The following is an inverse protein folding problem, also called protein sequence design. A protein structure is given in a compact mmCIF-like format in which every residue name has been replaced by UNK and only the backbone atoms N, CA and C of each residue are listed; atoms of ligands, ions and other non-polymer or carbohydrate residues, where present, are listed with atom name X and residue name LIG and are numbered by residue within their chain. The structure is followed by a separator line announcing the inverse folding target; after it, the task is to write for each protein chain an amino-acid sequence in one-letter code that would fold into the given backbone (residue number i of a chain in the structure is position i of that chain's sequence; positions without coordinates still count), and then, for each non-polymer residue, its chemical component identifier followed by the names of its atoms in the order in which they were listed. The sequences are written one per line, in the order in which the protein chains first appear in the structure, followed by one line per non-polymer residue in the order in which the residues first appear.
data_IF_247980481750
#
_entry.id   IF_247980481750
#
_cell.length_a   1.000
_cell.length_b   1.000
_cell.length_c   1.000
_cell.angle_alpha   90.00
_cell.angle_beta   90.00
_cell.angle_gamma   90.00
#
_symmetry.space_group_name_H-M   'P 1'
#
loop_
_entity.id
_entity.type
_entity.pdbx_description
1 polymer ?
#
# COMPACT_ATOMS: atom_id res chain seq x y z
N UNK A 1 -34.02 -9.03 -9.83
CA UNK A 1 -33.12 -9.80 -8.36
C UNK A 1 -33.78 -11.06 -7.94
N UNK A 2 -32.02 -11.88 -8.25
CA UNK A 2 -32.21 -13.25 -8.50
C UNK A 2 -32.35 -13.82 -7.04
N UNK A 3 -32.73 -14.55 -6.47
CA UNK A 3 -32.94 -14.89 -5.25
C UNK A 3 -32.08 -16.33 -5.49
N UNK A 4 -31.08 -16.51 -5.08
CA UNK A 4 -30.26 -17.81 -4.91
C UNK A 4 -30.46 -18.28 -3.95
N UNK A 5 -30.64 -20.07 -3.48
CA UNK A 5 -31.10 -20.67 -2.43
C UNK A 5 -29.98 -20.44 -1.62
N UNK A 6 -30.14 -20.20 -0.14
CA UNK A 6 -29.16 -20.46 0.83
C UNK A 6 -27.99 -21.88 0.38
N UNK A 7 -28.75 -22.40 -0.05
CA UNK A 7 -27.97 -23.75 -0.09
C UNK A 7 -27.08 -24.30 -1.43
N UNK A 8 -27.00 -23.46 -2.37
CA UNK A 8 -26.38 -22.98 -3.04
C UNK A 8 -24.54 -22.68 -3.00
N UNK A 9 -24.34 -22.31 -1.36
CA UNK A 9 -22.95 -21.20 -1.17
C UNK A 9 -22.17 -22.72 -0.98
N UNK A 10 -20.57 -22.28 -1.69
CA UNK A 10 -19.97 -23.04 -0.50
C UNK A 10 -19.35 -22.49 0.63
N UNK A 11 -19.41 -23.77 1.24
CA UNK A 11 -18.52 -23.66 2.54
C UNK A 11 -17.90 -22.28 2.92
N UNK A 12 -16.57 -21.62 1.58
CA UNK A 12 -16.22 -20.66 2.11
C UNK A 12 -16.84 -19.52 1.68
N UNK A 13 -17.81 -19.28 0.56
CA UNK A 13 -19.25 -18.56 0.81
C UNK A 13 -20.03 -18.46 2.30
N UNK A 14 -20.42 -19.44 2.72
CA UNK A 14 -21.04 -19.05 3.93
C UNK A 14 -20.42 -18.84 5.12
N UNK A 15 -18.73 -18.91 5.16
CA UNK A 15 -18.06 -18.32 6.25
C UNK A 15 -17.84 -16.85 5.70
N UNK A 16 -17.87 -16.80 4.49
CA UNK A 16 -17.67 -15.25 4.16
C UNK A 16 -18.90 -13.97 5.28
N UNK A 17 -20.09 -15.16 4.24
CA UNK A 17 -21.73 -14.21 4.27
C UNK A 17 -22.10 -14.33 6.30
N UNK A 18 -21.67 -15.54 6.55
CA UNK A 18 -21.68 -15.43 8.23
C UNK A 18 -20.85 -14.25 8.96
N UNK A 19 -19.35 -14.02 8.51
CA UNK A 19 -18.49 -12.76 8.88
C UNK A 19 -19.42 -11.39 8.69
N UNK A 20 -19.86 -11.08 7.40
CA UNK A 20 -20.48 -10.28 7.41
C UNK A 20 -21.96 -9.54 8.06
N UNK A 21 -22.49 -10.86 8.47
CA UNK A 21 -23.80 -10.29 8.94
C UNK A 21 -23.30 -9.94 10.93
N UNK A 22 -21.97 -10.99 10.98
CA UNK A 22 -22.22 -10.65 12.59
C UNK A 22 -21.72 -9.10 12.58
N UNK A 23 -21.28 -8.77 11.31
CA UNK A 23 -20.49 -6.91 11.88
C UNK A 23 -22.21 -6.49 11.85
N UNK A 24 -22.58 -6.76 10.38
CA UNK A 24 -23.73 -6.19 10.94
C UNK A 24 -25.10 -5.99 11.65
N UNK A 25 -24.81 -7.10 12.81
CA UNK A 25 -25.52 -7.03 13.50
C UNK A 25 -24.91 -5.79 14.99
N UNK A 26 -23.62 -6.07 15.13
CA UNK A 26 -22.54 -5.10 15.94
C UNK A 26 -22.87 -3.80 15.54
N UNK A 27 -23.04 -3.33 14.17
CA UNK A 27 -23.12 -1.27 14.12
C UNK A 27 -24.31 -1.45 13.97
N UNK A 28 -25.30 -2.41 13.84
CA UNK A 28 -27.23 -1.72 14.36
C UNK A 28 -27.24 -1.92 15.88
N UNK A 29 -25.92 -2.11 16.67
CA UNK A 29 -26.45 -2.52 18.13
C UNK A 29 -26.12 -0.90 18.81
N UNK A 30 -24.50 -0.26 18.15
CA UNK A 30 -23.96 0.72 18.25
C UNK A 30 -24.88 1.40 17.76
N UNK A 31 -25.51 1.39 16.87
CA UNK A 31 -26.19 2.97 16.09
C UNK A 31 -27.62 3.51 17.02
N UNK A 32 -27.73 2.58 17.85
CA UNK A 32 -28.90 3.27 19.15
C UNK A 32 -28.47 3.86 20.30
N UNK A 33 -27.53 4.00 20.27
CA UNK A 33 -27.33 4.52 21.84
C UNK A 33 -26.46 6.22 21.38
N UNK A 34 -26.41 6.56 20.20
CA UNK A 34 -26.03 8.32 19.94
C UNK A 34 -26.85 9.29 19.63
N UNK A 35 -28.20 9.27 19.50
CA UNK A 35 -29.32 10.29 19.38
C UNK A 35 -29.40 11.12 20.41
N UNK A 36 -28.67 11.44 21.13
CA UNK A 36 -28.68 13.20 21.97
C UNK A 36 -27.09 14.28 22.35
N UNK A 37 -27.15 15.12 21.01
CA UNK A 37 -26.74 16.41 22.40
C UNK A 37 -26.33 16.92 20.35
N UNK A 38 -26.86 18.62 20.22
CA UNK A 38 -26.40 19.32 19.41
C UNK A 38 -26.01 20.33 19.71
N UNK A 39 -25.22 21.34 18.99
CA UNK A 39 -25.51 22.56 18.57
C UNK A 39 -24.26 22.99 19.18
N UNK A 40 -22.91 23.35 18.32
CA UNK A 40 -22.28 24.72 17.84
C UNK A 40 -21.10 24.98 17.00
N UNK A 41 -20.64 25.46 16.05
CA UNK A 41 -19.88 26.29 15.78
C UNK A 41 -18.60 26.02 15.44
N UNK A 42 -17.75 25.97 14.44
CA UNK A 42 -17.38 26.61 13.45
C UNK A 42 -15.63 26.45 13.69
N UNK A 43 -14.90 24.91 13.42
CA UNK A 43 -13.91 24.89 12.46
C UNK A 43 -14.13 23.53 11.39
N UNK A 44 -13.80 23.79 9.85
CA UNK A 44 -14.16 22.79 9.40
C UNK A 44 -13.03 21.36 9.34
N UNK A 45 -13.05 20.56 10.50
CA UNK A 45 -12.09 19.61 10.33
C UNK A 45 -13.35 18.39 9.71
N UNK A 46 -13.14 18.03 8.35
CA UNK A 46 -13.30 17.11 8.26
C UNK A 46 -14.26 15.81 8.63
N UNK A 47 -15.09 15.21 9.08
CA UNK A 47 -15.72 14.60 10.29
C UNK A 47 -15.17 13.21 9.88
N UNK A 48 -15.17 12.18 10.95
CA UNK A 48 -15.16 10.88 11.02
C UNK A 48 -14.30 10.13 11.15
N UNK A 49 -13.00 10.11 11.55
CA UNK A 49 -11.39 9.30 11.22
C UNK A 49 -11.59 8.14 12.57
N UNK A 50 -12.15 7.42 12.38
CA UNK A 50 -11.85 6.17 12.87
C UNK A 50 -10.69 6.42 12.68
N UNK A 51 -9.49 6.86 12.74
CA UNK A 51 -7.65 6.34 12.42
C UNK A 51 -7.24 5.18 13.35
N UNK A 52 -7.80 3.88 12.26
CA UNK A 52 -6.72 2.63 13.30
C UNK A 52 -5.83 3.10 13.08
N UNK A 53 -4.92 3.74 14.25
CA UNK A 53 -3.66 3.73 14.29
C UNK A 53 -2.67 2.73 14.83
N UNK A 54 -2.31 1.81 13.65
CA UNK A 54 -1.83 0.99 14.32
C UNK A 54 -0.22 1.40 14.40
N UNK A 55 0.13 0.99 16.15
CA UNK A 55 1.47 1.64 15.99
C UNK A 55 2.56 0.37 15.99
N UNK A 56 3.50 1.01 14.83
CA UNK A 56 4.34 0.17 14.00
C UNK A 56 5.91 0.26 14.82
N UNK A 57 5.73 -1.05 15.66
CA UNK A 57 7.42 -0.97 15.83
C UNK A 57 8.88 -1.76 15.06
N UNK A 58 9.90 -1.09 14.65
CA UNK A 58 10.76 -1.85 13.50
C UNK A 58 11.18 -3.46 14.57
N UNK A 59 11.47 -3.43 15.71
CA UNK A 59 11.24 -4.23 16.41
C UNK A 59 10.81 -5.64 16.07
N UNK A 60 9.47 -5.42 15.99
CA UNK A 60 8.88 -6.28 16.18
C UNK A 60 8.47 -6.88 14.46
N UNK A 61 8.88 -5.73 13.40
CA UNK A 61 9.00 -6.73 12.39
C UNK A 61 9.66 -7.09 12.18
N UNK A 62 11.16 -6.90 12.87
CA UNK A 62 12.63 -7.65 13.28
C UNK A 62 12.07 -9.00 13.57
N UNK A 63 11.75 -9.10 14.82
CA UNK A 63 11.78 -10.47 15.88
C UNK A 63 10.59 -11.52 15.68
N UNK A 64 9.44 -10.79 15.09
CA UNK A 64 7.87 -11.58 14.49
C UNK A 64 7.25 -11.28 13.32
N UNK A 65 8.18 -10.34 12.39
CA UNK A 65 7.53 -10.34 11.40
C UNK A 65 7.53 -12.33 10.54
N UNK A 66 6.58 -12.31 10.17
CA UNK A 66 6.55 -13.76 9.45
C UNK A 66 6.11 -13.36 7.60
N UNK A 67 7.45 -14.02 6.77
CA UNK A 67 6.67 -14.15 5.42
C UNK A 67 5.90 -14.94 5.19
N UNK A 68 5.03 -14.28 4.06
CA UNK A 68 4.61 -14.88 3.22
C UNK A 68 4.95 -14.90 1.53
N UNK A 69 4.90 -16.08 0.91
CA UNK A 69 5.48 -15.85 -0.42
C UNK A 69 4.44 -16.86 -1.07
N UNK A 70 4.06 -17.02 -2.16
CA UNK A 70 3.20 -17.15 -2.96
C UNK A 70 3.72 -17.19 -4.64
N UNK A 71 3.77 -18.09 -5.06
CA UNK A 71 3.87 -18.24 -6.86
C UNK A 71 2.74 -19.15 -7.28
N UNK A 72 1.52 -19.18 -6.89
CA UNK A 72 0.42 -19.71 -7.12
C UNK A 72 0.06 -18.83 -8.97
N UNK A 73 -0.79 -19.92 -9.53
CA UNK A 73 -1.19 -19.42 -10.72
C UNK A 73 -2.87 -19.89 -10.95
N UNK A 74 -3.17 -19.18 -11.78
CA UNK A 74 -4.66 -19.21 -12.20
C UNK A 74 -4.77 -19.18 -13.78
N UNK A 75 -4.99 -20.45 -14.81
CA UNK A 75 -4.76 -19.66 -16.28
C UNK A 75 -3.43 -19.41 -16.66
N UNK A 76 -2.80 -20.01 -16.38
CA UNK A 76 -1.05 -20.35 -16.32
C UNK A 76 -0.73 -18.50 -15.93
N UNK A 77 -1.36 -17.83 -15.57
CA UNK A 77 -0.76 -16.61 -14.99
C UNK A 77 -0.73 -16.35 -13.61
N UNK A 78 0.54 -15.95 -13.21
CA UNK A 78 0.75 -15.96 -11.58
C UNK A 78 -0.42 -15.12 -11.09
N UNK A 79 -0.77 -15.22 -9.43
CA UNK A 79 -1.70 -14.67 -9.13
C UNK A 79 -1.16 -14.36 -6.98
N UNK A 80 0.72 -14.55 -7.24
CA UNK A 80 0.51 -14.51 -6.31
C UNK A 80 0.71 -13.54 -5.06
N UNK A 81 0.60 -12.23 -6.03
CA UNK A 81 0.23 -11.05 -5.15
C UNK A 81 -1.08 -11.04 -4.12
N UNK A 82 -2.00 -11.72 -4.76
CA UNK A 82 -3.51 -10.96 -3.88
C UNK A 82 -3.21 -12.45 -2.82
N UNK A 83 -2.96 -13.72 -3.27
CA UNK A 83 -2.66 -14.77 -2.28
C UNK A 83 -2.01 -14.50 -1.47
N UNK A 84 -0.32 -14.32 -1.67
CA UNK A 84 0.41 -13.99 -0.28
C UNK A 84 0.50 -12.25 0.64
N UNK A 85 -0.73 -11.63 -0.25
CA UNK A 85 -1.23 -10.18 0.34
C UNK A 85 -2.19 -10.90 1.48
N UNK A 86 -2.87 -11.36 0.90
CA UNK A 86 -4.29 -12.25 1.83
C UNK A 86 -3.52 -12.53 3.17
N UNK A 87 -2.48 -13.75 2.66
CA UNK A 87 -1.99 -14.42 3.76
C UNK A 87 -1.17 -13.58 5.02
N UNK A 88 -0.87 -12.61 4.67
CA UNK A 88 -0.03 -12.07 5.76
C UNK A 88 -0.66 -10.57 6.39
N UNK A 89 -2.04 -10.52 5.83
CA UNK A 89 -3.20 -10.08 5.98
C UNK A 89 -3.84 -10.81 7.63
N UNK A 90 -4.36 -12.01 7.06
CA UNK A 90 -4.91 -12.66 7.82
C UNK A 90 -4.05 -12.94 9.14
N UNK A 91 -2.63 -13.31 8.83
CA UNK A 91 -1.78 -13.58 10.17
C UNK A 91 -1.70 -12.26 10.95
N UNK A 92 -1.81 -11.49 10.55
CA UNK A 92 -1.19 -10.32 11.07
C UNK A 92 -2.61 -9.56 12.11
N UNK A 93 -3.75 -10.19 11.14
CA UNK A 93 -4.94 -9.38 12.06
C UNK A 93 -5.40 -8.39 12.05
N UNK A 94 -6.37 -7.96 13.15
CA UNK A 94 -7.08 -6.76 12.94
C UNK A 94 -5.97 -5.25 13.92
N UNK A 95 -4.93 -5.95 14.71
CA UNK A 95 -4.13 -5.27 15.47
C UNK A 95 -2.72 -5.33 14.83
N UNK A 96 -2.55 -6.17 14.26
CA UNK A 96 -1.19 -6.32 13.25
C UNK A 96 -1.17 -5.53 11.96
N UNK A 97 0.52 -5.51 11.10
CA UNK A 97 0.23 -4.80 9.97
C UNK A 97 1.11 -5.58 8.87
N UNK A 98 1.32 -5.34 7.86
CA UNK A 98 2.22 -5.96 6.52
C UNK A 98 3.06 -5.12 6.26
N UNK A 99 4.22 -4.76 6.42
CA UNK A 99 5.57 -4.18 6.11
C UNK A 99 5.22 -3.24 4.91
N UNK A 100 5.50 -1.71 5.25
CA UNK A 100 5.50 -0.97 4.21
C UNK A 100 6.98 -0.86 3.49
N UNK A 101 7.21 -0.03 2.46
CA UNK A 101 8.45 0.60 2.15
C UNK A 101 9.06 0.87 2.70
N UNK A 102 8.78 2.30 3.78
CA UNK A 102 9.44 2.63 4.82
C UNK A 102 9.91 1.84 5.66
N UNK A 103 9.05 1.14 5.79
CA UNK A 103 9.35 0.18 7.43
C UNK A 103 10.23 -0.83 7.07
N UNK A 104 10.16 -1.76 5.57
CA UNK A 104 11.27 -2.61 5.39
C UNK A 104 12.53 -2.09 5.47
N UNK A 105 12.42 -0.75 4.72
CA UNK A 105 13.82 0.21 4.26
C UNK A 105 14.45 -0.06 6.14
N UNK A 106 13.57 0.69 6.92
CA UNK A 106 14.29 0.47 8.45
C UNK A 106 14.89 -0.52 8.74
N UNK A 107 13.70 -1.89 8.96
CA UNK A 107 14.07 -3.22 9.13
C UNK A 107 15.47 -3.41 9.06
N UNK A 108 15.30 -3.41 7.49
CA UNK A 108 16.88 -3.69 6.90
C UNK A 108 17.76 -2.97 7.33
N UNK A 109 17.82 -2.12 7.50
CA UNK A 109 19.11 -1.22 8.19
C UNK A 109 19.50 -1.43 9.31
N UNK A 110 17.87 -2.00 10.62
CA UNK A 110 18.48 -2.05 11.50
C UNK A 110 18.97 -3.60 11.97
N UNK A 111 18.74 -4.46 11.01
CA UNK A 111 18.74 -5.82 10.98
C UNK A 111 19.99 -6.58 9.76
N UNK A 112 20.98 -6.23 10.21
CA UNK A 112 22.16 -6.01 9.34
C UNK A 112 22.38 -7.59 8.85
N UNK A 113 22.59 -8.53 9.52
CA UNK A 113 22.69 -10.02 9.60
C UNK A 113 21.19 -10.78 9.16
N UNK A 114 20.07 -10.16 8.60
CA UNK A 114 18.54 -11.01 8.66
C UNK A 114 18.40 -11.10 7.87
N UNK A 115 17.70 -12.12 6.96
CA UNK A 115 17.00 -12.49 6.27
C UNK A 115 16.26 -11.53 5.11
N UNK A 116 16.13 -10.55 5.59
CA UNK A 116 15.61 -9.43 4.81
C UNK A 116 16.47 -9.00 3.53
N UNK A 117 17.88 -9.10 3.89
CA UNK A 117 19.18 -8.83 2.79
C UNK A 117 19.26 -9.94 1.90
N UNK A 118 18.75 -11.23 2.12
CA UNK A 118 19.09 -12.39 1.24
C UNK A 118 17.58 -12.55 0.23
N UNK A 119 16.58 -11.92 0.65
CA UNK A 119 15.14 -11.87 -0.45
C UNK A 119 14.90 -10.75 -0.81
N UNK A 120 14.27 -10.75 -1.76
CA UNK A 120 12.95 -9.46 -2.04
C UNK A 120 12.34 -9.51 -1.73
N UNK A 121 11.33 -8.70 -1.45
CA UNK A 121 10.02 -8.15 -0.94
C UNK A 121 9.09 -8.20 -2.23
N UNK A 122 7.67 -8.41 -2.03
CA UNK A 122 6.36 -7.36 -2.38
C UNK A 122 6.10 -6.43 -1.15
N UNK A 123 5.62 -5.40 -0.90
CA UNK A 123 5.27 -4.47 0.06
C UNK A 123 4.09 -3.88 0.45
N UNK A 124 3.76 -3.49 1.17
CA UNK A 124 2.18 -3.12 1.25
C UNK A 124 2.39 -1.67 1.20
N UNK A 125 2.95 -1.80 0.07
CA UNK A 125 2.98 0.11 -0.79
C UNK A 125 2.13 0.24 -2.04
N UNK A 126 1.55 0.55 -2.65
CA UNK A 126 0.90 0.56 -3.94
C UNK A 126 1.24 2.19 -4.44
N UNK A 127 1.87 2.06 -5.93
CA UNK A 127 1.53 3.30 -7.22
C UNK A 127 0.57 3.25 -7.44
N UNK A 128 -0.21 4.46 -7.43
CA UNK A 128 -1.88 4.61 -7.72
C UNK A 128 -1.70 5.82 -9.15
N UNK A 129 -2.37 5.93 -10.50
CA UNK A 129 -1.91 7.07 -11.12
C UNK A 129 -3.53 7.25 -11.43
N UNK A 130 -3.15 8.81 -12.07
CA UNK A 130 -4.71 8.86 -12.09
C UNK A 130 -4.88 10.31 -12.41
N UNK A 131 -6.17 11.28 -12.53
CA UNK A 131 -6.31 12.86 -12.95
C UNK A 131 -6.32 13.34 -11.62
N UNK A 132 -6.51 14.04 -11.23
CA UNK A 132 -6.83 15.53 -10.11
C UNK A 132 -7.47 15.94 -10.69
N UNK A 133 -8.76 15.85 -10.88
CA UNK A 133 -9.94 16.28 -11.50
C UNK A 133 -10.49 17.69 -10.68
N UNK A 134 -10.05 17.57 -9.25
CA UNK A 134 -10.53 18.57 -8.28
C UNK A 134 -9.54 19.77 -8.36
N UNK A 135 -7.97 19.62 -8.59
CA UNK A 135 -6.76 20.25 -8.00
C UNK A 135 -7.06 20.09 -6.72
N UNK A 136 -7.30 19.39 -6.07
CA UNK A 136 -6.78 19.23 -4.64
C UNK A 136 -5.33 19.05 -4.25
N UNK A 137 -4.04 18.47 -5.11
CA UNK A 137 -3.26 18.42 -4.78
C UNK A 137 -2.41 19.28 -5.58
N UNK A 138 -2.52 19.33 -7.01
CA UNK A 138 -2.02 19.53 -7.99
C UNK A 138 -3.00 20.76 -8.71
N UNK A 139 -2.41 21.16 -9.99
CA UNK A 139 -4.07 21.70 -10.63
C UNK A 139 -5.11 21.27 -11.45
N UNK A 140 -6.02 21.69 -11.23
CA UNK A 140 -7.12 20.78 -12.12
C UNK A 140 -6.63 20.12 -13.55
N UNK A 141 -7.16 18.80 -13.16
CA UNK A 141 -6.99 17.75 -14.47
C UNK A 141 -5.32 17.41 -15.14
N UNK A 142 -5.20 17.91 -13.46
CA UNK A 142 -2.89 17.19 -13.57
C UNK A 142 -3.42 15.89 -13.53
N UNK A 143 -2.39 15.15 -14.43
CA UNK A 143 -2.65 13.61 -14.02
C UNK A 143 -1.40 13.53 -12.62
N UNK A 144 -1.64 12.67 -11.56
CA UNK A 144 -0.75 12.51 -10.22
C UNK A 144 -0.53 11.40 -10.43
N UNK A 145 0.69 10.83 -9.46
CA UNK A 145 0.81 9.26 -8.59
C UNK A 145 0.71 9.47 -6.99
N UNK A 146 0.21 8.53 -6.64
CA UNK A 146 -0.49 8.54 -5.61
C UNK A 146 0.21 7.34 -4.87
N UNK A 147 1.52 7.33 -4.29
CA UNK A 147 2.00 6.79 -3.11
C UNK A 147 1.14 5.84 -2.21
N UNK A 148 0.48 4.84 -1.71
CA UNK A 148 0.26 4.56 -0.41
C UNK A 148 0.41 3.27 0.52
N UNK A 149 0.89 4.31 1.75
CA UNK A 149 1.71 2.80 2.49
C UNK A 149 0.23 2.73 3.27
N UNK A 150 1.01 1.47 3.91
CA UNK A 150 -0.39 0.02 4.87
C UNK A 150 -1.22 -0.07 3.99
N UNK A 151 -1.63 -0.49 2.72
CA UNK A 151 -2.60 -0.89 1.94
C UNK A 151 -3.97 0.50 1.64
N UNK A 152 -3.79 0.59 0.57
CA UNK A 152 -4.95 1.41 -0.42
C UNK A 152 -6.34 0.64 -1.32
N UNK A 153 -6.14 1.23 -2.12
CA UNK A 153 -7.44 0.74 -3.08
C UNK A 153 -6.88 -1.14 -3.68
N UNK A 154 -6.07 -1.02 -3.38
CA UNK A 154 -5.26 -3.06 -3.93
C UNK A 154 -5.87 -3.65 -2.57
N UNK A 155 -6.59 -4.38 -1.81
CA UNK A 155 -6.59 -4.85 -1.35
C UNK A 155 -6.87 -6.36 -2.07
N UNK A 156 -6.61 -7.49 -1.18
CA UNK A 156 -6.62 -9.02 -2.15
C UNK A 156 -7.96 -9.06 -2.99
N UNK A 157 -9.07 -9.00 -2.54
CA UNK A 157 -10.17 -8.68 -3.29
C UNK A 157 -10.35 -7.97 -4.42
N UNK A 158 -9.46 -6.58 -4.46
CA UNK A 158 -9.50 -5.65 -5.25
C UNK A 158 -8.36 -6.61 -6.70
N UNK A 159 -7.49 -6.91 -6.25
CA UNK A 159 -6.56 -7.73 -6.86
C UNK A 159 -6.95 -8.72 -7.92
N UNK A 160 -7.69 -9.61 -6.67
CA UNK A 160 -8.61 -10.83 -7.71
C UNK A 160 -9.60 -10.43 -8.96
N UNK A 161 -10.24 -9.27 -8.46
CA UNK A 161 -11.12 -8.88 -9.32
C UNK A 161 -10.35 -8.31 -10.39
N UNK A 162 -9.35 -7.74 -10.57
CA UNK A 162 -8.43 -7.09 -11.60
C UNK A 162 -7.86 -8.21 -12.39
N UNK A 163 -7.80 -9.44 -11.86
CA UNK A 163 -7.07 -10.45 -12.88
C UNK A 163 -8.58 -10.76 -13.84
N UNK A 164 -8.99 -11.03 -12.68
CA UNK A 164 -10.65 -11.34 -13.95
C UNK A 164 -11.38 -10.26 -14.76
N UNK A 165 -11.09 -8.91 -14.61
CA UNK A 165 -11.51 -8.04 -15.48
C UNK A 165 -10.13 -8.01 -16.47
N UNK A 166 -9.02 -8.62 -16.41
CA UNK A 166 -7.93 -8.05 -17.17
C UNK A 166 -7.19 -6.69 -16.96
N UNK A 167 -5.88 -6.97 -16.79
CA UNK A 167 -4.82 -6.12 -16.86
C UNK A 167 -4.48 -5.17 -17.70
N UNK A 168 -4.41 -4.01 -17.08
CA UNK A 168 -3.48 -3.49 -18.54
C UNK A 168 -1.95 -3.06 -18.25
N UNK A 169 -1.48 -3.06 -18.71
CA UNK A 169 0.27 -3.32 -18.71
C UNK A 169 0.61 -4.12 -17.15
N UNK A 170 0.16 -4.89 -16.78
CA UNK A 170 0.08 -5.64 -15.62
C UNK A 170 -0.32 -4.93 -14.51
N UNK A 171 -0.65 -3.71 -14.60
CA UNK A 171 -1.48 -3.10 -12.99
C UNK A 171 -3.22 -3.07 -13.25
N UNK A 172 -4.05 -2.95 -12.26
CA UNK A 172 -5.13 -3.23 -11.86
C UNK A 172 -5.68 -2.07 -12.41
N UNK A 173 -6.53 -1.56 -13.19
CA UNK A 173 -7.63 -0.69 -14.16
C UNK A 173 -8.25 -0.61 -12.81
N UNK A 174 -8.84 0.62 -12.42
CA UNK A 174 -9.41 1.31 -11.21
C UNK A 174 -10.71 2.43 -12.08
N UNK A 175 -12.07 2.21 -10.99
CA UNK A 175 -12.89 3.29 -11.63
C UNK A 175 -12.52 4.77 -11.47
N UNK A 176 -13.26 5.55 -12.12
CA UNK A 176 -12.72 7.02 -11.45
C UNK A 176 -13.28 6.78 -10.14
N UNK A 177 -14.26 6.48 -9.65
CA UNK A 177 -15.14 6.74 -8.41
C UNK A 177 -13.85 6.73 -7.48
N UNK A 178 -13.35 4.85 -7.29
CA UNK A 178 -11.90 4.66 -6.45
C UNK A 178 -10.80 5.87 -6.70
N UNK A 179 -10.66 5.78 -7.25
CA UNK A 179 -9.26 6.82 -7.15
C UNK A 179 -9.85 8.36 -7.07
N UNK A 180 -10.66 8.56 -7.40
CA UNK A 180 -11.36 10.22 -6.44
C UNK A 180 -11.43 9.65 -4.88
N UNK A 181 -12.12 8.66 -4.67
CA UNK A 181 -12.16 8.54 -3.07
C UNK A 181 -10.83 8.23 -2.48
N UNK A 182 -9.56 8.00 -3.18
CA UNK A 182 -8.69 7.57 -3.08
C UNK A 182 -8.11 9.47 -2.66
N UNK A 183 -8.11 9.85 -3.75
CA UNK A 183 -7.74 11.51 -3.32
C UNK A 183 -8.29 12.32 -2.14
N UNK A 184 -9.72 11.52 -1.95
CA UNK A 184 -10.60 12.37 -0.98
C UNK A 184 -9.90 11.92 0.35
N UNK A 185 -8.45 11.17 0.19
CA UNK A 185 -8.61 10.10 1.87
C UNK A 185 -9.33 8.83 2.19
N UNK A 186 -10.25 8.20 1.11
CA UNK A 186 -11.07 7.62 1.44
C UNK A 186 -10.40 5.99 0.78
N UNK A 187 -10.62 5.28 1.34
CA UNK A 187 -10.71 4.06 1.21
C UNK A 187 -11.14 2.72 1.28
N UNK A 188 -11.27 1.59 0.68
CA UNK A 188 -12.34 0.80 0.23
C UNK A 188 -13.14 -0.25 1.63
N UNK A 189 -12.04 -0.34 2.49
CA UNK A 189 -12.62 -0.67 4.14
C UNK A 189 -13.21 0.16 4.89
N UNK A 190 -13.67 1.55 4.23
CA UNK A 190 -14.47 2.82 5.00
C UNK A 190 -13.49 3.32 5.92
N UNK A 191 -12.41 3.19 5.89
CA UNK A 191 -11.02 4.12 6.71
C UNK A 191 -10.57 5.23 6.02
N UNK A 192 -10.40 6.07 6.66
CA UNK A 192 -9.31 7.49 6.01
C UNK A 192 -7.99 7.50 5.96
N UNK A 193 -7.17 8.27 5.31
CA UNK A 193 -5.72 8.40 5.10
C UNK A 193 -5.55 9.72 5.10
N UNK A 194 -4.13 10.08 5.84
CA UNK A 194 -3.47 11.69 5.29
C UNK A 194 -2.87 10.74 4.11
N UNK A 195 -2.57 12.13 3.50
CA UNK A 195 -2.15 12.43 1.97
C UNK A 195 -1.20 13.85 1.90
N UNK A 196 -0.07 13.07 1.44
CA UNK A 196 0.75 14.29 1.49
C UNK A 196 1.67 14.90 0.02
N UNK A 197 1.32 16.13 -0.07
CA UNK A 197 2.10 16.49 -1.10
C UNK A 197 3.40 16.09 -0.95
N UNK A 198 4.32 15.80 -2.10
CA UNK A 198 5.92 15.50 -2.35
C UNK A 198 6.60 16.34 -1.37
N UNK A 199 6.11 17.49 -1.75
CA UNK A 199 7.29 18.79 -1.10
C UNK A 199 7.17 18.28 0.54
N UNK A 200 6.44 18.14 0.93
CA UNK A 200 6.13 17.87 2.24
C UNK A 200 7.12 16.87 2.75
N UNK A 201 6.38 16.22 2.11
CA UNK A 201 7.68 14.40 2.20
C UNK A 201 9.16 14.96 2.13
N UNK A 202 9.38 15.57 1.09
CA UNK A 202 11.02 16.20 0.36
C UNK A 202 11.45 16.50 1.76
N UNK A 203 10.94 17.75 2.21
CA UNK A 203 11.46 18.59 3.64
C UNK A 203 11.26 17.80 4.71
N UNK A 204 10.99 16.62 4.66
CA UNK A 204 10.52 15.64 6.41
C UNK A 204 9.62 15.48 6.92
N UNK A 205 9.24 14.62 7.18
CA UNK A 205 7.81 14.68 8.03
C UNK A 205 8.50 13.47 9.46
N UNK A 206 8.34 14.12 10.26
CA UNK A 206 8.26 13.29 11.78
C UNK A 206 7.23 12.19 11.98
N UNK A 207 7.05 10.86 12.40
CA UNK A 207 5.97 10.51 12.89
C UNK A 207 5.00 10.04 11.54
N UNK A 208 5.36 10.00 10.94
CA UNK A 208 4.35 9.59 9.69
C UNK A 208 3.47 7.78 10.09
N UNK A 209 2.71 7.76 10.11
CA UNK A 209 1.82 6.72 10.37
C UNK A 209 2.15 5.44 9.84
N UNK A 210 1.94 4.55 10.18
CA UNK A 210 1.80 3.05 9.12
C UNK A 210 1.06 3.28 7.75
N UNK A 211 -0.16 4.10 7.45
CA UNK A 211 -1.15 4.23 6.72
C UNK A 211 -1.01 5.70 6.43
N UNK A 212 -0.64 6.30 5.07
CA UNK A 212 -0.35 7.29 4.58
C UNK A 212 -0.42 7.44 3.26
N UNK A 213 -0.46 8.61 2.34
CA UNK A 213 0.21 8.69 0.61
C UNK A 213 0.19 9.55 0.67
N UNK A 214 1.73 9.91 -0.39
CA UNK A 214 2.45 10.58 -1.49
C UNK A 214 1.60 11.23 -2.34
N UNK A 215 1.50 12.63 -2.76
CA UNK A 215 0.89 12.70 -4.06
C UNK A 215 1.89 13.50 -4.60
N UNK A 216 2.28 13.18 -5.84
CA UNK A 216 3.04 13.76 -7.19
C UNK A 216 2.53 14.09 -8.23
N UNK A 217 2.87 14.87 -9.27
CA UNK A 217 2.69 15.48 -9.88
C UNK A 217 3.18 14.17 -11.14
N UNK A 218 2.63 13.61 -11.77
CA UNK A 218 3.11 12.14 -12.99
C UNK A 218 3.81 12.36 -13.66
N UNK A 219 4.41 13.69 -14.07
CA UNK A 219 5.17 14.14 -15.16
C UNK A 219 6.23 14.13 -14.08
N UNK A 220 6.75 14.33 -13.15
CA UNK A 220 7.89 13.97 -12.31
C UNK A 220 8.02 13.17 -11.68
N UNK A 221 7.40 11.89 -11.62
CA UNK A 221 7.80 11.06 -11.49
C UNK A 221 8.25 10.05 -13.14
N UNK A 222 7.66 10.46 -14.27
CA UNK A 222 7.57 9.72 -15.25
C UNK A 222 9.27 10.33 -16.07
N UNK A 223 9.87 11.36 -15.48
CA UNK A 223 11.00 11.93 -15.76
C UNK A 223 11.77 11.18 -14.85
N UNK A 224 11.59 10.93 -14.04
CA UNK A 224 13.03 9.81 -13.30
C UNK A 224 13.78 8.84 -14.07
N UNK A 225 14.63 8.71 -13.92
CA UNK A 225 15.29 7.60 -15.16
C UNK A 225 15.36 6.16 -14.20
N UNK A 226 14.16 5.26 -15.28
CA UNK A 226 14.22 3.83 -14.46
C UNK A 226 15.42 3.46 -15.06
N UNK A 227 16.56 2.96 -13.84
CA UNK A 227 17.78 2.62 -13.70
C UNK A 227 18.37 2.15 -12.63
N UNK A 228 19.73 1.99 -12.46
CA UNK A 228 20.38 1.65 -11.64
C UNK A 228 21.44 3.64 -11.34
N UNK A 229 20.80 3.54 -10.09
CA UNK A 229 21.43 5.13 -9.67
C UNK A 229 22.50 5.19 -8.94
N UNK A 230 23.46 5.65 -9.06
CA UNK A 230 24.83 6.14 -8.02
C UNK A 230 24.05 6.90 -7.11
N UNK A 231 24.97 7.18 -5.84
CA UNK A 231 23.91 7.66 -4.93
C UNK A 231 23.68 9.28 -4.60
N UNK A 232 24.40 9.84 -5.41
CA UNK A 232 23.77 12.08 -5.94
C UNK A 232 22.26 11.44 -6.25
N UNK A 233 22.95 10.59 -7.80
CA UNK A 233 21.06 10.57 -8.32
C UNK A 233 20.01 9.77 -7.58
N UNK A 234 20.67 8.66 -6.90
CA UNK A 234 19.51 7.66 -6.02
C UNK A 234 18.75 8.56 -4.70
N UNK A 235 19.38 9.36 -4.26
CA UNK A 235 19.21 10.35 -3.01
C UNK A 235 18.41 11.23 -3.36
N UNK A 236 18.55 12.19 -4.73
CA UNK A 236 17.52 13.56 -5.31
C UNK A 236 16.73 12.83 -6.02
N UNK A 237 16.55 11.55 -6.43
CA UNK A 237 14.98 11.13 -6.97
C UNK A 237 14.15 11.49 -6.58
N UNK A 238 13.24 12.03 -7.05
CA UNK A 238 11.94 12.12 -6.44
C UNK A 238 10.87 11.11 -6.11
N UNK A 239 11.26 10.40 -6.70
CA UNK A 239 10.18 8.86 -6.90
C UNK A 239 11.17 8.15 -5.93
N UNK A 240 12.44 8.04 -5.80
CA UNK A 240 13.00 7.21 -4.80
C UNK A 240 12.08 7.47 -3.28
N UNK A 241 12.51 8.81 -3.10
CA UNK A 241 12.12 9.93 -2.18
C UNK A 241 11.13 9.54 -1.60
N UNK A 242 9.44 9.17 -2.56
CA UNK A 242 8.14 9.38 -2.64
C UNK A 242 8.44 8.04 -2.00
N UNK A 243 8.43 6.89 -2.66
CA UNK A 243 8.56 5.60 -2.08
C UNK A 243 9.16 4.95 -0.79
N UNK A 244 10.34 6.01 -0.38
CA UNK A 244 10.70 5.67 0.77
C UNK A 244 10.13 6.02 2.54
N UNK A 245 8.87 6.91 1.67
CA UNK A 245 8.66 7.87 2.96
C UNK A 245 9.01 9.05 3.41
N UNK A 246 10.27 9.42 3.18
CA UNK A 246 10.80 10.78 3.14
C UNK A 246 12.41 10.52 2.91
N UNK A 247 13.49 11.39 3.12
CA UNK A 247 15.02 10.88 3.01
C UNK A 247 15.65 10.23 4.10
N UNK A 248 14.84 10.11 5.41
CA UNK A 248 15.42 9.55 6.74
C UNK A 248 16.34 8.33 6.35
N UNK A 249 16.22 7.53 5.96
CA UNK A 249 16.64 6.28 5.80
C UNK A 249 17.91 6.26 4.48
N UNK A 250 17.37 6.87 3.08
CA UNK A 250 18.19 7.10 2.27
C UNK A 250 19.68 6.84 2.07
N UNK A 251 19.68 7.46 2.44
CA UNK A 251 21.66 7.38 2.76
C UNK A 251 22.33 5.72 3.24
N UNK A 252 21.84 6.03 4.10
CA UNK A 252 22.21 4.75 5.08
C UNK A 252 21.76 3.61 3.96
N UNK A 253 20.46 3.36 4.04
CA UNK A 253 20.19 2.80 2.25
C UNK A 253 20.89 2.26 1.57
N UNK A 254 20.87 3.09 0.82
CA UNK A 254 22.11 3.38 -0.42
C UNK A 254 23.62 2.68 0.02
N UNK A 255 23.97 3.12 1.02
CA UNK A 255 25.82 2.45 1.51
C UNK A 255 25.92 1.15 1.78
N UNK A 256 24.05 0.13 1.84
CA UNK A 256 24.45 -1.00 2.31
C UNK A 256 24.02 -1.76 1.16
N UNK A 257 22.81 -0.82 0.14
CA UNK A 257 21.65 -2.26 -0.57
C UNK A 257 22.98 -1.80 -2.25
N UNK A 258 23.69 -1.07 -2.00
CA UNK A 258 24.81 -0.79 -3.37
C UNK A 258 24.95 -1.91 -3.28
N UNK A 259 24.58 -2.48 -4.70
CA UNK A 259 25.98 -3.56 -5.50
C UNK A 259 26.61 -3.15 -7.00
N UNK A 260 26.81 -4.28 -7.69
CA UNK A 260 27.08 -3.62 -9.27
C UNK A 260 27.55 -2.21 -9.04
N UNK A 261 29.01 -1.84 -9.18
CA UNK A 261 29.40 -0.43 -9.03
C UNK A 261 28.89 0.84 -8.68
N UNK A 262 28.97 0.44 -7.59
CA UNK A 262 28.19 1.22 -6.68
C UNK A 262 27.06 2.07 -6.66
N UNK A 263 25.86 0.52 -7.01
CA UNK A 263 24.66 1.56 -7.66
C UNK A 263 23.50 0.80 -6.88
N UNK A 264 22.29 1.76 -6.94
CA UNK A 264 21.06 0.72 -6.58
C UNK A 264 19.82 1.17 -7.91
N UNK A 265 18.81 0.02 -7.77
CA UNK A 265 18.06 -0.09 -8.77
C UNK A 265 17.14 0.96 -8.29
N UNK A 266 16.06 2.21 -9.23
CA UNK A 266 14.41 2.43 -9.06
C UNK A 266 13.99 2.29 -10.29
N UNK A 267 13.59 1.17 -10.62
CA UNK A 267 12.82 0.55 -11.72
C UNK A 267 11.26 1.23 -11.68
N UNK A 268 10.75 1.45 -12.67
CA UNK A 268 9.83 1.63 -12.93
C UNK A 268 9.36 1.84 -14.59
N UNK A 269 7.87 1.09 -14.87
CA UNK A 269 7.46 0.88 -16.63
C UNK A 269 6.22 2.16 -16.35
N UNK A 270 6.76 3.33 -16.55
CA UNK A 270 5.54 4.82 -16.77
C UNK A 270 5.76 4.92 -18.36
N UNK A 271 6.47 4.31 -19.11
CA UNK A 271 6.39 4.82 -20.60
C UNK A 271 5.28 3.92 -21.08
N UNK A 272 4.70 5.00 -21.83
CA UNK A 272 3.33 4.25 -22.29
C UNK A 272 2.12 3.92 -21.17
N UNK A 273 1.90 4.49 -19.91
CA UNK A 273 1.11 4.63 -19.08
C UNK A 273 0.38 5.96 -19.09
N UNK A 274 -0.84 5.09 -19.33
CA UNK A 274 -1.97 6.85 -19.51
C UNK A 274 -2.40 6.67 -18.19
N UNK A 275 -2.51 8.01 -17.65
CA UNK A 275 -3.33 8.04 -15.91
C UNK A 275 -4.74 8.61 -16.45
N UNK A 276 -5.33 8.94 -18.01
CA UNK A 276 -6.43 9.10 -18.33
C UNK A 276 -8.15 7.73 -17.48
N UNK A 277 -6.96 6.67 -17.58
CA UNK A 277 -7.11 5.37 -17.23
C UNK A 277 -7.28 5.24 -16.15
N UNK A 278 -7.41 5.26 -14.93
CA UNK A 278 -6.93 5.43 -13.76
C UNK A 278 -6.25 4.14 -13.05
N UNK A 279 -4.76 3.65 -12.70
CA UNK A 279 -4.67 2.26 -12.70
C UNK A 279 -3.07 2.11 -11.76
N UNK A 280 -3.44 1.04 -10.56
CA UNK A 280 -1.95 1.00 -9.94
C UNK A 280 -1.65 -0.46 -10.12
N UNK A 281 -0.61 -0.76 -8.89
CA UNK A 281 0.31 -1.67 -8.50
C UNK A 281 0.76 -1.58 -7.26
N UNK A 282 1.30 -2.95 -6.79
CA UNK A 282 2.26 -2.86 -5.52
C UNK A 282 3.65 -2.90 -5.94
N UNK A 283 4.44 -2.08 -4.91
CA UNK A 283 5.71 -1.82 -4.93
C UNK A 283 6.36 -3.38 -4.57
N UNK A 284 7.74 -3.06 -5.15
CA UNK A 284 8.68 -4.55 -4.56
C UNK A 284 9.76 -3.52 -3.77
N UNK A 285 10.56 -4.07 -2.93
CA UNK A 285 11.80 -4.19 -2.32
C UNK A 285 12.91 -5.42 -2.61
N UNK A 286 14.10 -5.01 -3.00
CA UNK A 286 15.07 -5.96 -3.55
C UNK A 286 15.14 -6.45 -4.84
N UNK A 287 14.15 -6.34 -5.59
CA UNK A 287 14.25 -7.16 -6.90
C UNK A 287 15.51 -5.79 -7.67
N UNK A 288 16.35 -6.42 -8.44
CA UNK A 288 17.19 -6.25 -9.02
C UNK A 288 17.99 -4.70 -8.46
N UNK A 289 19.12 -5.88 -7.87
CA UNK A 289 20.11 -4.52 -6.45
C UNK A 289 19.38 -4.19 -5.37
N UNK A 290 18.77 -4.97 -4.46
CA UNK A 290 18.21 -4.29 -3.73
C UNK A 290 17.75 -3.07 -3.76
N UNK A 291 16.98 -2.84 -5.14
CA UNK A 291 16.54 -2.27 -5.78
C UNK A 291 14.80 -1.11 -5.07
N UNK A 292 14.21 0.01 -5.18
CA UNK A 292 13.02 0.24 -5.32
C UNK A 292 12.06 0.23 -6.39
N UNK A 293 10.98 -0.82 -6.75
CA UNK A 293 10.64 -0.94 -7.99
C UNK A 293 9.31 -1.14 -8.07
N UNK A 294 8.51 -0.53 -8.97
CA UNK A 294 6.88 -1.38 -9.33
C UNK A 294 7.22 -1.65 -10.23
N UNK A 295 6.38 -3.53 -9.80
CA UNK A 295 5.88 -4.41 -10.43
C UNK A 295 4.79 -4.61 -11.10
N UNK A 296 4.39 -5.71 -11.84
CA UNK A 296 3.58 -6.22 -12.59
C UNK A 296 2.50 -6.75 -11.27
N UNK A 297 1.25 -7.46 -11.57
CA UNK A 297 0.32 -7.44 -10.53
C UNK A 297 0.45 -9.31 -10.80
N UNK A 298 0.55 -9.54 -11.99
CA UNK A 298 0.61 -10.63 -12.76
C UNK A 298 1.81 -11.65 -12.21
N UNK A 299 2.60 -11.49 -10.96
CA UNK A 299 3.76 -12.34 -10.53
C UNK A 299 3.54 -12.94 -9.21
N UNK A 300 4.67 -13.41 -9.28
CA UNK A 300 4.92 -13.91 -7.70
C UNK A 300 5.07 -12.78 -7.03
N UNK A 301 5.08 -13.42 -5.24
CA UNK A 301 5.02 -12.27 -3.85
C UNK A 301 5.48 -12.71 -3.09
N UNK A 302 6.59 -11.92 -2.04
CA UNK A 302 6.78 -11.89 -1.15
C UNK A 302 5.91 -10.92 -0.13
N UNK A 303 5.02 -11.15 0.97
CA UNK A 303 4.63 -10.17 2.26
C UNK A 303 5.56 -10.21 3.09
N UNK A 304 5.76 -9.47 4.64
CA UNK A 304 6.14 -9.55 5.67
C UNK A 304 4.64 -9.11 6.52
N UNK A 305 3.85 -10.16 7.00
CA UNK A 305 3.31 -10.14 7.96
C UNK A 305 3.64 -9.68 10.02
N UNK A 306 3.02 -9.06 10.71
CA UNK A 306 3.62 -9.24 11.99
C UNK A 306 2.11 -8.90 12.56
N UNK A 307 1.88 -9.77 13.61
CA UNK A 307 0.78 -9.95 14.58
C UNK A 307 1.64 -9.09 15.55
N UNK A 308 0.65 -8.00 16.13
CA UNK A 308 1.02 -7.22 17.31
C UNK A 308 0.24 -7.87 18.77
N UNK A 309 0.90 -9.08 19.14
CA UNK A 309 0.89 -9.42 20.89
C UNK A 309 1.17 -8.77 21.23
N UNK A 310 -0.93 -8.50 22.14
CA UNK A 310 -1.10 -7.66 23.24
C UNK A 310 -0.10 -7.93 24.76
N UNK A 311 0.54 -7.15 24.92
CA UNK A 311 1.66 -7.74 26.02
C UNK A 311 0.75 -7.84 27.24
N UNK A 312 -0.09 -9.09 26.76
CA UNK A 312 -0.72 -9.54 28.16
C UNK A 312 -0.85 -10.84 28.14
N UNK A 313 0.83 -11.35 28.02
CA UNK A 313 1.30 -12.53 28.73
C UNK A 313 2.65 -13.08 29.10
N UNK A 314 1.87 -12.56 30.96
CA UNK A 314 2.80 -13.21 32.18
C UNK A 314 3.82 -12.76 32.33
#
# INVERSE_FOLDING_TARGET
MIKMSRDELSEYEKAILRRYLKRKNEDESNSKNEDDESKSKSTQTFAGNKLNKVSVNIDDLINYGKTFYSKEKKDGKYIGVAVALQQALDFAGPNGYVATMPELIAAKLKADSHDFWKKWYAVHTEENIGIDKKGRFYSRGEPVLVIVNGGGILTPERIRKAYDEGLINGSAKYRDEEFNDLLDGKLPDGTSIELYRFREIKKGISNLPHRFGVVMPYSMAQNTKSDYHQKKEFMENPLVIARAGGIEYLDAYFEKAKRLENKVGSLHSFSGRDASTPQGRVLFLGISCDGLGGSILDSDARFVGVEVRSSARK
#
